data_IF_644773550748
#
_entry.id   IF_644773550748
#
_cell.length_a   1.000
_cell.length_b   1.000
_cell.length_c   1.000
_cell.angle_alpha   90.00
_cell.angle_beta   90.00
_cell.angle_gamma   90.00
#
_symmetry.space_group_name_H-M   'P 1'
#
loop_
_entity.id
_entity.type
_entity.pdbx_description
1 polymer ?
#
# COMPACT_ATOMS: atom_id res chain seq x y z
N UNK A 1 18.00 18.30 37.93
CA UNK A 1 17.41 17.23 39.03
C UNK A 1 18.02 15.64 38.47
N UNK A 2 19.03 15.20 38.67
CA UNK A 2 19.94 14.04 38.54
C UNK A 2 19.05 13.22 38.64
N UNK A 3 18.62 12.24 37.55
CA UNK A 3 17.46 11.29 37.58
C UNK A 3 18.61 9.99 37.80
N UNK A 4 18.10 8.98 39.39
CA UNK A 4 18.37 7.77 39.69
C UNK A 4 19.14 7.51 38.60
N UNK A 5 20.49 7.28 38.62
CA UNK A 5 21.09 6.15 37.52
C UNK A 5 21.32 5.11 38.39
N UNK A 6 20.60 3.83 37.70
CA UNK A 6 20.49 2.48 38.39
C UNK A 6 22.23 1.89 37.65
N UNK A 7 22.59 1.11 38.35
CA UNK A 7 23.92 0.17 37.48
C UNK A 7 23.38 -1.08 37.67
N UNK A 8 24.19 -2.18 36.81
CA UNK A 8 23.80 -3.65 36.37
C UNK A 8 23.63 -4.10 37.88
N UNK A 9 25.17 -4.11 38.38
CA UNK A 9 25.24 -4.34 39.96
C UNK A 9 24.15 -4.17 40.92
N UNK A 10 23.21 -3.45 41.22
CA UNK A 10 22.09 -2.89 41.61
C UNK A 10 20.97 -3.81 41.42
N UNK A 11 21.29 -4.52 40.24
CA UNK A 11 19.71 -5.31 39.69
C UNK A 11 18.83 -6.42 40.53
N UNK A 12 19.69 -7.36 40.80
CA UNK A 12 19.36 -8.33 42.15
C UNK A 12 18.98 -8.07 43.40
N UNK A 13 19.67 -6.83 44.20
CA UNK A 13 18.63 -6.43 44.64
C UNK A 13 17.55 -5.27 44.67
N UNK A 14 17.47 -4.86 43.53
CA UNK A 14 16.46 -3.96 43.14
C UNK A 14 15.34 -5.26 43.10
N UNK A 15 15.38 -6.48 42.60
CA UNK A 15 14.44 -7.41 42.64
C UNK A 15 14.05 -8.07 43.70
N UNK A 16 14.80 -8.28 44.71
CA UNK A 16 14.57 -8.92 46.10
C UNK A 16 13.18 -7.32 46.54
N UNK A 17 13.88 -6.07 46.50
CA UNK A 17 12.81 -5.18 46.62
C UNK A 17 11.61 -5.10 45.86
N UNK A 18 11.81 -5.06 45.25
CA UNK A 18 10.20 -5.17 44.04
C UNK A 18 9.06 -6.44 44.52
N UNK A 19 10.03 -7.45 44.66
CA UNK A 19 9.20 -8.52 45.39
C UNK A 19 8.80 -8.30 46.84
N UNK A 20 9.46 -8.21 47.73
CA UNK A 20 9.34 -8.16 48.89
C UNK A 20 8.03 -6.66 48.88
N UNK A 21 8.19 -5.69 48.61
CA UNK A 21 7.34 -4.02 48.34
C UNK A 21 5.78 -5.04 48.09
N UNK A 22 5.56 -5.87 46.84
CA UNK A 22 4.72 -6.55 46.18
C UNK A 22 4.18 -7.34 47.20
N UNK A 23 4.92 -8.08 48.24
CA UNK A 23 4.46 -9.20 49.27
C UNK A 23 3.63 -8.24 50.39
N UNK A 24 4.27 -7.34 50.36
CA UNK A 24 3.32 -6.48 51.44
C UNK A 24 2.34 -5.90 50.79
N UNK A 25 2.56 -5.33 49.49
CA UNK A 25 1.10 -4.87 48.80
C UNK A 25 0.02 -5.84 48.98
N UNK A 26 0.17 -7.35 49.21
CA UNK A 26 -0.28 -8.35 48.61
C UNK A 26 -1.21 -9.19 50.27
N UNK A 27 -0.46 -8.88 51.10
CA UNK A 27 -0.84 -8.28 52.18
C UNK A 27 -1.81 -7.84 52.81
N UNK A 28 -1.87 -6.13 52.41
CA UNK A 28 -1.88 -5.29 53.48
C UNK A 28 -3.42 -4.69 52.23
N UNK A 29 -3.30 -5.31 51.20
CA UNK A 29 -4.54 -4.65 50.05
C UNK A 29 -5.09 -5.64 49.58
N UNK A 30 -6.61 -5.28 49.45
CA UNK A 30 -7.10 -6.40 48.44
C UNK A 30 -7.34 -7.00 47.25
N UNK A 31 -7.53 -8.36 46.75
CA UNK A 31 -6.88 -8.63 45.53
C UNK A 31 -7.61 -8.19 44.59
N UNK A 32 -9.06 -6.90 44.56
CA UNK A 32 -9.36 -6.11 43.45
C UNK A 32 -8.49 -5.33 43.03
N UNK A 33 -7.04 -4.99 43.91
CA UNK A 33 -5.99 -3.53 43.92
C UNK A 33 -4.82 -4.50 43.19
N UNK A 34 -5.24 -6.00 43.26
CA UNK A 34 -4.56 -6.62 42.42
C UNK A 34 -4.08 -6.83 40.84
N UNK A 35 -4.31 -6.10 40.23
CA UNK A 35 -4.39 -5.78 39.11
C UNK A 35 -3.42 -5.88 37.77
N UNK A 36 -3.51 -5.91 36.23
CA UNK A 36 -2.18 -6.35 35.39
C UNK A 36 -0.93 -5.50 35.84
N UNK A 37 -1.00 -4.26 36.12
CA UNK A 37 0.03 -3.46 36.67
C UNK A 37 0.60 -3.61 37.46
N UNK A 38 0.05 -3.90 38.57
CA UNK A 38 0.50 -4.64 40.37
C UNK A 38 1.78 -5.90 39.40
N UNK A 39 0.86 -6.84 38.78
CA UNK A 39 1.37 -8.14 38.20
C UNK A 39 2.68 -7.96 36.93
N UNK A 40 2.64 -6.97 36.51
CA UNK A 40 4.19 -6.23 35.57
C UNK A 40 5.15 -5.93 36.58
N UNK A 41 4.71 -5.61 37.54
CA UNK A 41 5.95 -4.75 38.58
C UNK A 41 6.84 -6.29 38.79
N UNK A 42 6.39 -7.43 38.74
CA UNK A 42 7.58 -8.67 39.42
C UNK A 42 7.96 -9.26 38.03
N UNK A 43 7.25 -8.38 37.11
CA UNK A 43 8.88 -8.86 35.26
C UNK A 43 9.60 -7.53 34.76
N UNK A 44 9.24 -6.50 35.64
CA UNK A 44 9.56 -5.06 35.35
C UNK A 44 11.29 -5.05 35.39
N UNK A 45 11.49 -5.73 36.88
CA UNK A 45 13.29 -5.67 36.81
C UNK A 45 13.90 -6.69 36.12
N UNK A 46 12.93 -7.66 35.72
CA UNK A 46 13.79 -8.97 34.78
C UNK A 46 14.45 -8.61 33.50
N UNK A 47 13.43 -7.44 32.71
CA UNK A 47 13.19 -6.62 31.79
C UNK A 47 14.46 -5.60 31.65
N UNK A 48 15.40 -5.39 32.50
CA UNK A 48 16.56 -4.37 32.04
C UNK A 48 17.43 -4.77 31.55
N UNK A 49 17.62 -6.10 31.75
CA UNK A 49 19.38 -6.72 31.34
C UNK A 49 19.10 -6.34 29.98
N UNK A 50 17.90 -7.35 29.50
CA UNK A 50 17.41 -7.32 28.12
C UNK A 50 17.44 -5.68 27.12
N UNK A 51 16.59 -5.27 27.75
CA UNK A 51 15.80 -4.04 27.30
C UNK A 51 16.24 -2.58 27.49
N UNK A 52 17.20 -2.66 28.97
CA UNK A 52 17.70 -1.44 28.99
C UNK A 52 16.58 -0.94 30.09
N UNK A 53 16.88 0.53 30.14
CA UNK A 53 15.93 0.88 31.23
C UNK A 53 14.53 1.24 31.15
N UNK A 54 13.65 1.47 31.65
CA UNK A 54 12.24 1.82 31.56
C UNK A 54 11.32 2.77 30.69
N UNK A 55 11.95 3.55 30.88
CA UNK A 55 12.08 5.12 30.96
C UNK A 55 12.55 5.26 28.80
N UNK A 56 13.07 4.62 28.05
CA UNK A 56 13.37 4.33 27.15
C UNK A 56 12.55 3.44 26.12
N UNK A 57 11.19 3.05 26.97
CA UNK A 57 10.50 2.36 26.49
C UNK A 57 8.98 2.81 27.00
N UNK A 58 9.02 3.86 27.59
CA UNK A 58 7.73 4.78 27.89
C UNK A 58 6.90 4.99 26.39
N UNK A 59 5.46 4.53 26.93
CA UNK A 59 4.98 5.69 25.62
C UNK A 59 4.95 7.36 25.84
N UNK A 60 5.10 7.68 26.61
CA UNK A 60 4.72 9.05 27.27
C UNK A 60 5.79 10.32 26.11
N UNK A 61 6.75 10.24 25.44
CA UNK A 61 7.07 10.64 23.96
C UNK A 61 5.76 10.43 23.30
N UNK A 62 5.33 9.31 23.06
CA UNK A 62 4.69 8.99 21.75
C UNK A 62 3.36 10.05 22.13
N UNK A 63 2.84 9.62 23.41
CA UNK A 63 1.57 10.75 23.86
C UNK A 63 1.77 12.03 23.54
N UNK A 64 2.82 12.18 23.79
CA UNK A 64 3.10 14.12 23.82
C UNK A 64 3.17 14.54 21.96
N UNK A 65 3.62 13.15 21.17
CA UNK A 65 3.33 13.66 20.08
C UNK A 65 2.26 13.81 19.42
N UNK A 66 1.32 12.54 19.84
CA UNK A 66 -0.26 12.62 19.68
C UNK A 66 -0.77 13.60 19.63
N UNK A 67 -0.73 14.48 20.96
CA UNK A 67 -1.25 15.52 21.67
C UNK A 67 -0.77 16.51 21.02
N UNK A 68 0.39 17.01 20.53
CA UNK A 68 1.17 18.19 18.88
C UNK A 68 0.59 18.00 17.96
N UNK A 69 0.23 16.58 17.46
CA UNK A 69 -0.45 16.39 16.05
C UNK A 69 -1.80 16.81 16.27
N UNK A 70 -2.63 16.06 17.18
CA UNK A 70 -3.86 16.38 17.66
C UNK A 70 -4.10 18.15 17.35
N UNK A 71 -3.32 18.83 18.01
CA UNK A 71 -3.27 20.44 17.98
C UNK A 71 -3.43 20.97 16.78
N UNK A 72 -2.14 20.12 15.84
CA UNK A 72 -2.00 20.50 14.24
C UNK A 72 -3.39 20.57 13.48
N UNK A 73 -3.82 19.08 14.01
CA UNK A 73 -5.42 18.81 13.23
C UNK A 73 -6.32 19.92 13.44
N UNK A 74 -6.58 20.20 14.31
CA UNK A 74 -7.57 20.96 14.82
C UNK A 74 -7.66 22.43 14.94
N UNK A 75 -6.35 22.88 14.72
CA UNK A 75 -5.99 24.31 13.97
C UNK A 75 -6.90 24.89 12.93
N UNK A 76 -7.83 26.19 13.22
CA UNK A 76 -8.78 26.63 12.37
C UNK A 76 -8.01 27.52 11.31
N UNK A 77 -8.59 27.46 10.50
CA UNK A 77 -8.08 28.33 9.29
C UNK A 77 -6.53 27.94 8.38
N UNK A 78 -6.40 26.52 9.07
CA UNK A 78 -4.88 26.46 8.24
C UNK A 78 -5.05 24.84 7.84
N UNK A 79 -6.02 24.19 7.34
CA UNK A 79 -6.50 23.53 7.13
C UNK A 79 -5.80 22.46 5.82
N UNK A 80 -5.30 23.08 4.90
CA UNK A 80 -3.95 22.84 3.75
C UNK A 80 -2.73 22.38 4.71
N UNK A 81 -2.06 23.11 5.85
CA UNK A 81 -1.11 23.34 6.02
C UNK A 81 -0.96 22.35 7.19
N UNK A 82 -2.48 22.23 7.97
CA UNK A 82 -2.66 20.65 8.81
C UNK A 82 -2.28 19.43 8.00
N UNK A 83 -2.92 19.45 6.80
CA UNK A 83 -2.88 18.09 6.21
C UNK A 83 -1.15 17.56 5.81
N UNK A 84 -0.67 19.17 4.81
CA UNK A 84 0.58 18.73 4.74
C UNK A 84 1.32 18.39 5.89
N UNK A 85 1.51 18.97 6.67
CA UNK A 85 2.22 19.02 8.00
C UNK A 85 1.72 17.65 8.31
N UNK A 86 0.58 16.83 8.67
CA UNK A 86 0.49 15.32 8.70
C UNK A 86 1.37 14.35 7.73
N UNK A 87 1.25 14.59 6.62
CA UNK A 87 2.07 13.74 5.33
C UNK A 87 3.45 14.04 5.61
N UNK A 88 4.00 15.16 6.24
CA UNK A 88 5.17 15.04 6.63
C UNK A 88 5.98 13.91 7.78
N UNK A 89 5.08 13.59 8.91
CA UNK A 89 4.66 12.65 9.94
C UNK A 89 4.72 11.57 9.14
N UNK A 90 3.46 11.33 8.53
CA UNK A 90 3.96 9.88 7.84
C UNK A 90 4.98 10.12 6.93
N UNK A 91 5.31 10.52 5.84
CA UNK A 91 6.45 9.94 5.52
C UNK A 91 7.57 9.91 6.50
N UNK A 92 7.73 10.83 7.05
CA UNK A 92 8.73 10.42 8.35
C UNK A 92 8.72 9.13 9.21
N UNK A 93 7.31 8.55 9.40
CA UNK A 93 7.65 7.00 10.20
C UNK A 93 7.45 6.33 8.74
N UNK A 94 7.25 6.61 7.66
CA UNK A 94 7.28 5.54 6.54
C UNK A 94 8.57 5.25 6.63
N UNK A 95 9.67 6.38 6.31
CA UNK A 95 11.23 6.22 5.85
C UNK A 95 12.02 5.92 7.19
N UNK A 96 11.19 5.95 7.98
CA UNK A 96 11.65 4.90 9.86
C UNK A 96 11.93 3.84 9.65
N UNK A 97 10.54 3.14 8.98
CA UNK A 97 10.25 1.77 8.78
C UNK A 97 10.60 1.41 7.71
N UNK A 98 10.89 1.89 6.25
CA UNK A 98 11.70 1.44 4.95
C UNK A 98 13.31 1.74 5.34
N UNK A 99 14.14 2.14 6.21
CA UNK A 99 15.44 2.53 6.32
C UNK A 99 15.69 1.28 6.99
N UNK A 100 14.52 0.43 7.86
CA UNK A 100 14.86 -0.51 8.72
C UNK A 100 15.67 -0.26 10.17
N UNK A 101 15.54 1.44 10.36
CA UNK A 101 16.13 1.83 11.53
C UNK A 101 15.45 1.69 12.39
N UNK A 102 14.15 1.44 12.40
CA UNK A 102 12.94 1.01 13.08
C UNK A 102 12.80 -0.62 13.11
N UNK A 103 13.29 -1.12 13.94
CA UNK A 103 12.75 -2.91 14.19
C UNK A 103 11.97 -2.69 15.65
N UNK A 104 10.55 -3.14 15.04
CA UNK A 104 9.35 -3.04 15.98
C UNK A 104 9.28 -4.84 16.41
N UNK A 105 9.56 -4.55 17.97
CA UNK A 105 9.62 -5.82 18.53
C UNK A 105 8.98 -6.87 17.92
N UNK A 106 9.09 -8.47 18.21
CA UNK A 106 8.79 -9.32 17.55
C UNK A 106 7.42 -9.31 18.51
N UNK A 107 6.02 -10.10 17.26
CA UNK A 107 4.68 -9.54 17.57
C UNK A 107 4.03 -8.13 17.22
N UNK A 108 4.79 -6.90 17.27
CA UNK A 108 4.15 -5.91 16.49
C UNK A 108 3.48 -5.75 15.21
N UNK A 109 4.14 -6.68 14.16
CA UNK A 109 3.37 -6.62 12.86
C UNK A 109 2.35 -7.30 13.15
N UNK A 110 1.36 -7.62 13.70
CA UNK A 110 -0.15 -7.54 14.08
C UNK A 110 -0.59 -6.35 14.50
N UNK A 111 -0.29 -5.32 15.29
CA UNK A 111 -0.75 -4.09 15.57
C UNK A 111 -0.58 -3.29 14.39
N UNK A 112 0.59 -3.12 13.12
CA UNK A 112 0.53 -2.17 12.04
C UNK A 112 -0.71 -3.00 11.08
N UNK A 113 -0.90 -3.97 11.16
CA UNK A 113 -1.52 -4.94 10.33
C UNK A 113 -2.80 -4.69 10.69
N UNK A 114 -3.51 -3.94 11.90
CA UNK A 114 -4.30 -3.61 12.70
C UNK A 114 -5.17 -2.27 12.38
N UNK A 115 -3.78 -1.31 12.89
CA UNK A 115 -4.12 0.10 12.19
C UNK A 115 -4.77 0.26 10.75
N UNK A 116 -4.51 -0.60 9.86
CA UNK A 116 -4.56 -0.70 7.74
C UNK A 116 -6.26 -1.61 8.40
N UNK A 117 -7.01 -2.04 9.52
CA UNK A 117 -8.12 -2.46 9.65
C UNK A 117 -9.19 -1.35 10.39
N UNK A 118 -8.92 -0.74 11.47
CA UNK A 118 -9.57 0.23 11.93
C UNK A 118 -10.72 0.79 11.51
N UNK A 119 -12.09 0.89 11.28
CA UNK A 119 -12.71 1.24 10.15
C UNK A 119 -13.79 2.60 10.85
N UNK A 120 -13.36 3.81 10.69
CA UNK A 120 -13.76 4.78 10.44
C UNK A 120 -13.14 6.22 10.03
N UNK A 121 -12.00 6.15 9.60
CA UNK A 121 -11.53 7.27 8.73
C UNK A 121 -12.42 7.08 7.59
N UNK A 122 -12.93 7.84 6.96
CA UNK A 122 -13.77 7.51 5.61
C UNK A 122 -12.74 8.12 4.42
N UNK A 123 -11.91 7.13 3.99
CA UNK A 123 -11.02 6.99 2.89
C UNK A 123 -11.77 6.42 2.20
N UNK A 124 -11.40 6.90 0.83
CA UNK A 124 -12.75 5.72 -0.19
C UNK A 124 -12.00 4.81 -0.26
N UNK A 125 -13.17 4.08 -0.83
CA UNK A 125 -13.33 2.81 -0.77
C UNK A 125 -12.30 2.02 -2.18
N UNK A 126 -10.87 1.65 -1.63
CA UNK A 126 -10.14 1.24 -2.53
C UNK A 126 -11.05 -0.51 -2.52
N UNK A 127 -11.53 -1.20 -3.07
CA UNK A 127 -12.02 -2.44 -3.43
C UNK A 127 -10.65 -2.86 -3.02
N UNK A 128 -11.01 -3.82 -1.56
CA UNK A 128 -9.96 -5.31 -1.13
C UNK A 128 -10.61 -6.19 -2.87
N UNK A 129 -9.39 -5.97 -3.84
CA UNK A 129 -8.86 -7.06 -4.71
C UNK A 129 -8.19 -8.11 -3.68
N UNK A 130 -8.64 -9.34 -3.76
CA UNK A 130 -7.71 -10.51 -2.99
C UNK A 130 -6.15 -10.64 -3.93
N UNK A 131 -5.10 -9.97 -3.80
CA UNK A 131 -4.30 -10.00 -4.30
C UNK A 131 -3.64 -11.02 -4.45
N UNK A 132 -3.41 -11.79 -5.39
CA UNK A 132 -2.46 -12.68 -5.54
C UNK A 132 -1.66 -12.76 -6.15
N UNK A 133 0.09 -12.93 -5.37
CA UNK A 133 1.11 -12.77 -6.41
C UNK A 133 1.43 -13.65 -7.02
N UNK A 134 1.94 -13.55 -8.81
CA UNK A 134 2.09 -13.73 -10.01
C UNK A 134 3.55 -13.64 -9.96
N UNK A 135 3.98 -14.76 -10.46
CA UNK A 135 5.89 -15.05 -10.55
C UNK A 135 5.58 -14.78 -11.93
N UNK A 136 6.45 -13.70 -12.78
CA UNK A 136 7.01 -13.10 -13.41
C UNK A 136 7.55 -14.27 -14.32
N UNK A 137 7.17 -14.09 -15.76
CA UNK A 137 7.80 -15.78 -16.68
C UNK A 137 8.96 -14.91 -16.77
N UNK A 138 10.12 -15.20 -17.63
CA UNK A 138 11.38 -14.67 -17.78
C UNK A 138 10.99 -13.68 -18.92
N UNK A 139 10.08 -13.83 -20.08
CA UNK A 139 9.81 -13.45 -20.92
C UNK A 139 9.06 -11.51 -20.58
N UNK A 140 8.15 -11.96 -19.55
CA UNK A 140 7.46 -11.11 -19.38
C UNK A 140 8.89 -9.81 -18.01
N UNK A 141 9.64 -10.45 -17.68
CA UNK A 141 10.27 -9.63 -16.86
C UNK A 141 11.46 -8.68 -17.81
N UNK A 142 11.74 -9.90 -19.01
CA UNK A 142 13.00 -8.93 -19.62
C UNK A 142 12.13 -8.01 -20.96
N UNK A 143 11.19 -8.19 -21.10
CA UNK A 143 10.16 -7.11 -21.28
C UNK A 143 10.05 -5.67 -20.43
N UNK A 144 9.46 -6.16 -19.61
CA UNK A 144 9.69 -4.98 -18.33
C UNK A 144 10.70 -4.22 -17.98
N UNK A 145 11.65 -4.87 -17.50
CA UNK A 145 13.05 -4.61 -17.33
C UNK A 145 13.22 -3.27 -18.77
N UNK A 146 13.40 -4.34 -20.01
CA UNK A 146 13.60 -3.05 -21.25
C UNK A 146 12.79 -2.05 -21.36
N UNK A 147 11.58 -2.15 -20.99
CA UNK A 147 10.50 -0.78 -21.13
C UNK A 147 10.88 0.47 -19.80
N UNK A 148 11.52 -0.36 -18.50
CA UNK A 148 12.07 0.88 -17.10
C UNK A 148 13.25 1.42 -18.05
N UNK A 149 14.38 0.77 -18.27
CA UNK A 149 15.39 1.08 -18.92
C UNK A 149 15.36 1.74 -20.14
N UNK A 150 14.32 1.97 -21.08
CA UNK A 150 14.42 1.96 -22.36
C UNK A 150 13.55 3.53 -22.19
N UNK A 151 12.28 2.87 -21.85
CA UNK A 151 10.86 4.33 -22.40
C UNK A 151 11.03 4.77 -20.98
N UNK A 152 11.07 4.82 -19.95
CA UNK A 152 10.82 5.64 -18.46
C UNK A 152 12.61 6.10 -18.23
N UNK A 153 13.46 5.25 -18.42
CA UNK A 153 14.68 5.72 -18.04
C UNK A 153 15.58 5.77 -16.87
N UNK A 154 14.03 4.26 -16.13
CA UNK A 154 14.96 3.89 -15.09
C UNK A 154 16.47 3.46 -14.89
N UNK A 155 16.69 3.69 -13.59
CA UNK A 155 17.87 2.65 -13.60
C UNK A 155 17.58 1.65 -12.50
N UNK A 156 17.65 0.56 -12.84
CA UNK A 156 17.42 -0.31 -12.45
C UNK A 156 17.95 -1.19 -10.68
N UNK A 157 18.04 -1.10 -9.79
CA UNK A 157 18.45 -1.09 -8.56
C UNK A 157 18.03 -2.36 -7.55
N UNK A 158 16.83 -2.28 -7.83
CA UNK A 158 15.87 -3.42 -8.00
C UNK A 158 14.50 -3.75 -8.37
N UNK A 159 14.07 -5.06 -8.54
CA UNK A 159 13.35 -5.54 -9.79
C UNK A 159 12.56 -6.76 -9.10
N UNK A 160 11.16 -6.59 -8.32
CA UNK A 160 10.96 -7.93 -7.79
C UNK A 160 10.48 -8.70 -9.33
N UNK A 161 10.74 -10.14 -8.69
CA UNK A 161 10.06 -11.30 -9.76
C UNK A 161 8.71 -11.76 -9.12
N UNK A 162 8.35 -10.86 -8.68
CA UNK A 162 6.65 -11.13 -8.24
C UNK A 162 5.73 -9.77 -8.77
N UNK A 163 4.43 -10.09 -9.23
CA UNK A 163 3.55 -9.18 -9.75
C UNK A 163 2.44 -9.40 -8.70
N UNK A 164 1.42 -8.23 -8.15
CA UNK A 164 0.13 -8.78 -7.96
C UNK A 164 -0.61 -8.34 -8.89
N UNK A 165 -1.80 -9.25 -8.98
CA UNK A 165 -3.20 -9.46 -9.82
C UNK A 165 -3.98 -8.35 -9.57
N UNK A 166 -4.76 -7.33 -10.16
CA UNK A 166 -5.83 -6.62 -9.60
C UNK A 166 -6.62 -6.31 -11.02
N UNK A 167 -7.85 -6.21 -10.21
CA UNK A 167 -9.12 -6.65 -11.40
C UNK A 167 -10.13 -4.70 -11.84
N UNK A 168 -9.15 -3.96 -11.01
CA UNK A 168 -9.39 -2.64 -11.39
C UNK A 168 -8.60 -2.14 -11.45
N UNK A 169 -8.42 -0.75 -12.08
CA UNK A 169 -7.61 0.52 -12.03
C UNK A 169 -8.24 1.59 -11.82
N UNK A 170 -7.77 2.37 -10.56
CA UNK A 170 -8.52 4.08 -10.65
C UNK A 170 -7.56 4.46 -10.36
N UNK A 171 -7.71 5.77 -11.06
CA UNK A 171 -6.41 7.00 -10.76
C UNK A 171 -7.86 7.73 -11.04
N UNK A 172 -7.68 9.50 -10.26
CA UNK A 172 -8.36 10.23 -10.11
C UNK A 172 -8.80 10.62 -10.82
N UNK A 173 -8.97 10.62 -12.17
CA UNK A 173 -9.53 10.99 -13.71
C UNK A 173 -9.65 9.98 -13.81
N UNK A 174 -8.99 8.40 -14.20
CA UNK A 174 -9.58 7.60 -14.91
C UNK A 174 -9.55 5.78 -14.06
N UNK A 175 -10.45 5.35 -14.91
CA UNK A 175 -11.49 4.27 -13.91
C UNK A 175 -11.52 2.53 -15.45
N UNK A 176 -10.36 2.17 -15.28
CA UNK A 176 -10.42 1.38 -15.89
C UNK A 176 -10.89 -0.47 -15.53
N UNK A 177 -11.76 -1.26 -15.96
CA UNK A 177 -12.58 -2.15 -15.28
C UNK A 177 -11.93 -3.24 -15.97
N UNK A 178 -12.10 -4.68 -15.46
CA UNK A 178 -11.86 -6.01 -16.29
C UNK A 178 -13.04 -6.59 -16.22
N UNK A 179 -13.31 -7.31 -16.93
CA UNK A 179 -14.56 -8.75 -16.87
C UNK A 179 -14.17 -8.93 -15.64
N UNK A 180 -15.15 -8.89 -14.46
CA UNK A 180 -14.85 -9.27 -12.99
C UNK A 180 -15.87 -10.69 -13.48
N UNK A 181 -15.63 -11.96 -12.72
CA UNK A 181 -16.44 -13.26 -13.20
C UNK A 181 -17.68 -12.96 -12.29
N UNK A 182 -17.92 -11.92 -11.45
CA UNK A 182 -19.55 -11.64 -10.84
C UNK A 182 -20.26 -10.73 -11.43
N UNK A 183 -19.26 -9.84 -12.19
CA UNK A 183 -20.06 -8.84 -12.71
C UNK A 183 -20.40 -8.58 -13.65
N UNK A 184 -21.66 -7.77 -13.59
CA UNK A 184 -22.38 -7.66 -15.36
C UNK A 184 -21.81 -6.37 -16.04
N UNK A 185 -20.93 -5.98 -15.65
CA UNK A 185 -20.11 -4.57 -16.30
C UNK A 185 -19.28 -5.39 -17.32
N UNK A 186 -19.73 -4.66 -18.50
CA UNK A 186 -18.45 -5.43 -19.36
C UNK A 186 -17.13 -4.49 -19.12
N UNK A 187 -16.44 -5.58 -19.55
CA UNK A 187 -14.32 -4.87 -19.61
C UNK A 187 -14.48 -3.32 -20.44
N UNK A 188 -13.31 -2.54 -20.07
CA UNK A 188 -13.28 -1.33 -20.99
C UNK A 188 -12.03 -1.95 -21.87
N UNK A 189 -12.34 -1.42 -23.00
CA UNK A 189 -11.66 -1.32 -24.10
C UNK A 189 -11.10 0.05 -24.36
N UNK A 190 -9.96 -0.69 -24.88
CA UNK A 190 -8.94 0.45 -24.99
C UNK A 190 -7.66 0.75 -25.99
N UNK A 191 -7.08 1.76 -26.43
CA UNK A 191 -6.37 1.89 -27.56
C UNK A 191 -4.86 2.00 -26.97
N UNK A 192 -4.17 0.48 -27.26
CA UNK A 192 -3.02 0.47 -27.59
C UNK A 192 -1.74 1.67 -27.89
N UNK A 193 -1.22 2.28 -27.18
CA UNK A 193 -0.09 3.40 -28.25
C UNK A 193 1.42 2.55 -27.98
N UNK A 194 1.17 1.90 -29.29
CA UNK A 194 2.50 1.56 -29.73
C UNK A 194 2.88 1.38 -31.03
N UNK A 195 2.99 2.55 -32.07
CA UNK A 195 3.60 2.39 -33.31
C UNK A 195 2.41 2.58 -34.20
N UNK A 196 1.46 1.43 -34.04
CA UNK A 196 -0.02 1.20 -34.43
C UNK A 196 -0.92 1.35 -33.86
N UNK A 197 -1.94 1.50 -34.63
CA UNK A 197 -3.34 1.92 -33.97
C UNK A 197 -3.76 0.83 -33.44
N UNK A 198 -3.85 -0.01 -32.03
CA UNK A 198 -4.83 -0.91 -31.72
C UNK A 198 -5.79 -0.94 -31.21
N UNK A 199 -6.86 -1.81 -30.51
CA UNK A 199 -7.67 -1.65 -29.88
C UNK A 199 -7.89 -2.98 -29.21
N UNK A 200 -7.82 -3.08 -27.96
CA UNK A 200 -7.78 -4.34 -27.04
C UNK A 200 -8.60 -4.19 -26.02
N UNK A 201 -9.05 -5.58 -25.16
CA UNK A 201 -9.49 -5.11 -23.84
C UNK A 201 -8.95 -6.10 -22.86
N UNK A 202 -8.98 -5.19 -21.67
CA UNK A 202 -8.30 -4.98 -20.34
C UNK A 202 -8.43 -6.59 -19.48
N UNK A 203 -7.81 -7.37 -20.02
CA UNK A 203 -8.16 -9.24 -18.91
C UNK A 203 -7.73 -8.80 -17.47
N UNK A 204 -6.53 -7.94 -17.27
CA UNK A 204 -6.21 -7.89 -15.81
C UNK A 204 -5.29 -6.98 -15.82
N UNK A 205 -4.74 -6.70 -14.59
CA UNK A 205 -3.93 -5.88 -14.17
C UNK A 205 -2.94 -6.43 -12.89
N UNK A 206 -1.54 -5.77 -13.60
CA UNK A 206 -0.30 -6.24 -12.67
C UNK A 206 0.38 -5.09 -12.32
N UNK A 207 0.41 -5.28 -10.70
CA UNK A 207 0.79 -4.30 -10.24
C UNK A 207 2.56 -4.60 -9.56
N UNK A 208 3.49 -3.84 -10.46
CA UNK A 208 4.85 -4.60 -9.87
C UNK A 208 6.09 -3.36 -9.45
N UNK A 209 6.69 -3.84 -8.60
CA UNK A 209 7.53 -2.98 -7.62
C UNK A 209 8.97 -2.61 -8.55
N UNK A 210 9.22 -1.44 -8.92
CA UNK A 210 10.64 -1.49 -9.72
C UNK A 210 11.07 -0.46 -8.27
N UNK A 211 12.78 -0.47 -8.15
CA UNK A 211 13.23 0.22 -7.15
C UNK A 211 12.34 0.86 -6.25
N UNK A 212 11.19 -0.24 -5.20
CA UNK A 212 10.47 0.28 -4.23
C UNK A 212 9.65 1.57 -4.73
N UNK A 213 9.10 1.60 -6.29
CA UNK A 213 8.25 2.06 -6.79
C UNK A 213 7.72 1.16 -7.33
N UNK A 214 5.75 1.33 -7.43
CA UNK A 214 4.88 0.69 -7.97
C UNK A 214 4.03 1.14 -8.94
N UNK A 215 4.55 0.24 -9.69
CA UNK A 215 4.32 0.64 -11.57
C UNK A 215 3.09 -0.55 -11.65
N UNK A 216 2.07 0.22 -12.92
CA UNK A 216 0.94 -0.58 -13.17
C UNK A 216 1.11 -0.97 -14.50
N UNK A 217 0.84 -1.87 -14.79
CA UNK A 217 0.82 -2.97 -15.99
C UNK A 217 -0.66 -3.84 -16.59
N UNK A 218 -0.80 -3.47 -17.59
CA UNK A 218 -2.13 -4.87 -18.29
C UNK A 218 -1.93 -5.53 -18.75
N UNK A 219 -2.63 -6.56 -18.62
CA UNK A 219 -2.43 -7.62 -19.94
C UNK A 219 -3.96 -7.51 -20.93
N UNK A 220 -3.61 -6.68 -22.27
CA UNK A 220 -4.67 -6.60 -23.05
C UNK A 220 -4.63 -8.14 -23.86
N UNK A 221 -6.10 -8.18 -24.22
CA UNK A 221 -6.17 -8.63 -25.33
C UNK A 221 -6.32 -8.06 -26.73
N UNK A 222 -5.80 -8.35 -27.44
CA UNK A 222 -5.90 -7.45 -28.87
C UNK A 222 -6.53 -7.72 -30.13
N UNK A 223 -7.35 -7.33 -30.68
CA UNK A 223 -8.21 -7.20 -31.78
C UNK A 223 -6.98 -6.61 -32.92
N UNK A 224 -7.88 -7.23 -33.93
CA UNK A 224 -7.60 -7.43 -35.55
C UNK A 224 -7.67 -5.77 -35.71
N UNK A 225 -7.23 -4.87 -36.80
CA UNK A 225 -7.51 -3.65 -37.16
C UNK A 225 -8.83 -3.46 -37.81
N UNK A 226 -9.70 -2.50 -37.33
CA UNK A 226 -10.62 -2.23 -37.81
C UNK A 226 -10.89 -1.61 -39.08
N UNK A 227 -12.17 -1.94 -39.89
CA UNK A 227 -12.46 -0.88 -40.73
C UNK A 227 -12.98 0.72 -40.51
N UNK A 228 -12.65 1.51 -40.89
CA UNK A 228 -13.17 2.70 -40.38
C UNK A 228 -14.24 3.28 -41.21
N UNK A 229 -15.39 3.28 -40.94
CA UNK A 229 -16.46 3.77 -41.41
C UNK A 229 -17.08 4.73 -40.78
N UNK A 230 -17.34 6.08 -41.25
CA UNK A 230 -18.45 7.23 -40.78
C UNK A 230 -17.81 7.61 -39.42
N UNK A 231 -16.83 7.38 -39.24
CA UNK A 231 -16.06 8.23 -37.67
C UNK A 231 -16.31 6.67 -36.81
N UNK A 232 -16.57 5.97 -37.06
CA UNK A 232 -16.92 4.26 -36.19
C UNK A 232 -15.68 3.57 -36.56
N UNK A 233 -15.04 2.89 -35.79
CA UNK A 233 -13.96 1.67 -36.27
C UNK A 233 -14.67 0.81 -35.40
N UNK A 234 -14.80 -0.25 -36.54
CA UNK A 234 -15.52 -1.67 -36.21
C UNK A 234 -14.54 -2.82 -36.38
N UNK A 235 -14.15 -3.43 -35.31
CA UNK A 235 -13.46 -4.53 -35.35
C UNK A 235 -14.03 -6.21 -35.26
N UNK A 236 -13.61 -7.70 -35.69
CA UNK A 236 -14.42 -8.56 -35.61
C UNK A 236 -13.86 -8.83 -34.02
N UNK A 237 -14.92 -9.48 -32.93
CA UNK A 237 -14.37 -9.61 -31.92
C UNK A 237 -13.81 -11.01 -31.31
N UNK A 238 -12.86 -11.10 -31.85
CA UNK A 238 -11.63 -12.14 -32.43
C UNK A 238 -10.34 -11.51 -31.69
N UNK A 239 -9.92 -12.75 -30.39
CA UNK A 239 -8.37 -12.13 -29.34
C UNK A 239 -7.53 -12.98 -30.70
N UNK A 240 -6.59 -11.84 -31.03
CA UNK A 240 -5.34 -12.21 -31.94
C UNK A 240 -4.71 -12.54 -31.07
N UNK A 241 -3.89 -12.05 -30.22
CA UNK A 241 -3.01 -12.43 -29.32
C UNK A 241 -2.97 -11.65 -27.89
N UNK A 242 -2.12 -11.80 -26.67
CA UNK A 242 -2.02 -10.88 -25.40
C UNK A 242 -0.79 -10.32 -25.29
N UNK A 243 -1.28 -9.15 -24.88
CA UNK A 243 0.26 -8.04 -24.79
C UNK A 243 0.27 -7.43 -23.18
N UNK A 244 1.35 -7.53 -22.52
CA UNK A 244 1.36 -6.83 -21.84
C UNK A 244 2.15 -5.56 -21.64
N UNK A 245 1.32 -4.60 -21.50
CA UNK A 245 1.65 -3.14 -21.30
C UNK A 245 1.57 -2.23 -20.24
N UNK A 246 2.22 -1.35 -20.71
CA UNK A 246 2.25 -0.30 -19.31
C UNK A 246 1.03 0.74 -19.47
N UNK A 247 0.47 0.93 -18.34
CA UNK A 247 -0.78 1.44 -18.24
C UNK A 247 -1.09 3.04 -19.03
N UNK A 248 0.49 3.87 -18.91
CA UNK A 248 1.02 4.82 -19.24
C UNK A 248 0.66 4.81 -21.32
N UNK A 249 1.02 3.60 -21.47
CA UNK A 249 0.43 3.17 -23.22
C UNK A 249 -0.87 2.81 -23.64
N UNK A 250 -2.04 3.32 -22.85
CA UNK A 250 -3.23 2.90 -22.95
C UNK A 250 -4.00 4.15 -22.66
N UNK A 251 -4.86 4.33 -23.71
CA UNK A 251 -6.24 5.22 -23.51
C UNK A 251 -7.23 4.70 -22.16
N UNK A 252 -8.18 6.31 -22.61
CA UNK A 252 -9.25 6.30 -21.27
C UNK A 252 -9.85 4.70 -22.00
N UNK A 253 -10.91 4.78 -21.17
CA UNK A 253 -12.18 3.51 -21.83
C UNK A 253 -12.87 4.01 -22.79
N UNK A 254 -13.12 3.45 -24.08
CA UNK A 254 -13.54 4.03 -25.07
C UNK A 254 -14.52 3.64 -25.04
N UNK A 255 -15.43 4.84 -25.77
CA UNK A 255 -17.27 3.86 -25.65
C UNK A 255 -17.06 3.06 -27.08
N UNK A 256 -17.77 2.32 -26.82
CA UNK A 256 -18.08 0.76 -27.71
C UNK A 256 -19.63 0.08 -27.10
N UNK A 257 -20.05 -0.36 -28.80
CA UNK A 257 -21.05 -1.44 -28.58
C UNK A 257 -20.28 -2.37 -29.16
N UNK A 258 -20.99 -3.53 -28.16
CA UNK A 258 -20.33 -4.69 -28.74
C UNK A 258 -21.76 -5.79 -29.28
N UNK A 259 -21.90 -6.17 -30.51
CA UNK A 259 -22.69 -7.02 -30.70
C UNK A 259 -22.24 -8.27 -31.07
N UNK A 260 -22.57 -9.99 -31.22
CA UNK A 260 -21.78 -11.32 -31.03
C UNK A 260 -21.03 -11.07 -31.30
N UNK A 261 -20.87 -10.85 -32.72
CA UNK A 261 -19.31 -10.71 -34.04
C UNK A 261 -18.25 -9.96 -33.81
N UNK A 262 -18.97 -8.64 -33.53
CA UNK A 262 -18.38 -6.97 -33.71
C UNK A 262 -18.16 -5.94 -32.92
N UNK A 263 -17.15 -5.60 -32.75
CA UNK A 263 -17.07 -3.91 -31.34
C UNK A 263 -17.29 -3.09 -32.48
N UNK A 264 -17.86 -2.23 -32.05
CA UNK A 264 -18.31 -0.56 -33.24
C UNK A 264 -17.35 0.07 -31.84
N UNK A 265 -16.25 1.05 -32.00
CA UNK A 265 -16.19 1.95 -30.90
C UNK A 265 -15.93 3.40 -31.84
N UNK A 266 -16.93 3.84 -30.55
CA UNK A 266 -17.22 5.28 -31.17
C UNK A 266 -15.93 6.21 -30.86
N UNK A 267 -15.40 6.63 -31.89
CA UNK A 267 -14.03 7.53 -31.93
C UNK A 267 -14.57 8.67 -30.98
N UNK A 268 -13.86 9.25 -29.58
CA UNK A 268 -13.56 10.72 -29.45
C UNK A 268 -12.78 11.39 -29.67
N UNK A 269 -12.63 12.39 -29.77
CA UNK A 269 -12.13 13.70 -30.47
C UNK A 269 -10.58 13.53 -30.83
N UNK A 270 -9.87 12.83 -31.14
CA UNK A 270 -7.96 13.18 -30.71
C UNK A 270 -7.37 12.11 -31.52
N UNK A 271 -8.07 11.62 -33.10
CA UNK A 271 -7.12 11.74 -34.42
C UNK A 271 -6.82 13.47 -34.74
N UNK A 272 -6.69 14.32 -34.67
CA UNK A 272 -5.86 15.28 -35.05
C UNK A 272 -4.28 15.76 -34.44
N UNK A 273 -3.12 14.78 -34.54
CA UNK A 273 -1.94 15.12 -34.64
C UNK A 273 -1.28 14.23 -33.61
N UNK A 274 -0.62 12.79 -33.99
CA UNK A 274 0.95 12.53 -33.67
C UNK A 274 1.12 11.70 -34.71
#
# INVERSE_FOLDING_TARGET
>A
MVSPQLKEEDIPELQEDAHSALSLFERDFPLSMQNLVTHLLHHVVDGFPTFGPLYGRWLFPYERANGWISRQCLKKGAEEATVMETYVVYDWCMYMVMSQKYKPPHGADEVMNRVQHSPEVTAFQISQSQDKDVILTEAMSAHMRKFYETSMKINIFFFNEYASEKYSYSSEDRKICTKHHNSRKNSSIVKVLSGHLQFGEVRMFLEHNVNCTLQTWAVVDVFPLGERKDGLCKFQNTVLFQRLVHINLISDPLVYVQNDNFVSVLNDADIKNL
#
